data_IF_921181236853
#
_entry.id   IF_921181236853
#
_cell.length_a   1.000
_cell.length_b   1.000
_cell.length_c   1.000
_cell.angle_alpha   90.00
_cell.angle_beta   90.00
_cell.angle_gamma   90.00
#
_symmetry.space_group_name_H-M   'P 1'
#
loop_
_entity.id
_entity.type
_entity.pdbx_description
1 polymer ?
#
# COMPACT_ATOMS: atom_id res chain seq x y z
N UNK A 1 -2.40 -15.54 -24.96
CA UNK A 1 -2.61 -14.75 -23.48
C UNK A 1 -3.39 -15.21 -22.89
N UNK A 2 -2.70 -16.03 -21.73
CA UNK A 2 -2.77 -16.66 -20.67
C UNK A 2 -3.96 -16.08 -19.43
N UNK A 3 -5.10 -16.09 -19.69
CA UNK A 3 -5.96 -16.11 -18.70
C UNK A 3 -5.43 -16.34 -16.96
N UNK A 4 -4.90 -15.72 -16.26
CA UNK A 4 -5.35 -15.81 -14.86
C UNK A 4 -6.26 -16.05 -14.47
N UNK A 5 -6.18 -17.32 -14.22
CA UNK A 5 -8.06 -17.72 -13.44
C UNK A 5 -7.86 -17.10 -11.66
N UNK A 6 -8.27 -16.03 -11.47
CA UNK A 6 -8.44 -15.76 -10.05
C UNK A 6 -9.20 -16.72 -9.83
N UNK A 7 -8.71 -17.77 -8.70
CA UNK A 7 -9.23 -18.69 -7.52
C UNK A 7 -10.73 -18.32 -6.85
N UNK A 8 -11.44 -18.21 -7.08
CA UNK A 8 -12.99 -17.30 -6.65
C UNK A 8 -12.98 -17.72 -5.01
N UNK A 9 -12.65 -19.13 -4.71
CA UNK A 9 -12.70 -19.88 -3.71
C UNK A 9 -11.64 -19.13 -2.48
N UNK A 10 -10.46 -18.93 -2.51
CA UNK A 10 -9.45 -17.88 -2.19
C UNK A 10 -9.84 -16.67 -1.73
N UNK A 11 -10.49 -15.62 -2.52
CA UNK A 11 -11.27 -14.05 -2.14
C UNK A 11 -12.27 -14.58 -1.45
N UNK A 12 -12.97 -15.94 -1.11
CA UNK A 12 -14.61 -15.82 -0.35
C UNK A 12 -13.44 -16.64 1.18
N UNK A 13 -12.39 -17.13 0.96
CA UNK A 13 -12.20 -17.65 2.60
C UNK A 13 -11.41 -16.69 2.99
N UNK A 14 -10.56 -15.42 2.24
CA UNK A 14 -10.44 -13.96 2.70
C UNK A 14 -11.51 -13.71 3.51
N UNK A 15 -12.55 -13.23 2.80
CA UNK A 15 -13.72 -12.35 3.05
C UNK A 15 -14.19 -13.45 4.20
N UNK A 16 -14.28 -14.62 4.49
CA UNK A 16 -14.87 -14.90 6.02
C UNK A 16 -14.05 -14.91 7.07
N UNK A 17 -12.46 -14.90 6.82
CA UNK A 17 -11.18 -14.70 7.66
C UNK A 17 -11.78 -13.43 8.42
N UNK A 18 -11.86 -12.12 7.28
CA UNK A 18 -11.71 -10.90 7.75
C UNK A 18 -13.14 -10.62 7.93
N UNK A 19 -13.65 -10.65 8.52
CA UNK A 19 -14.41 -10.61 9.40
C UNK A 19 -14.20 -9.20 9.83
N UNK A 20 -14.32 -8.02 8.95
CA UNK A 20 -14.12 -6.93 8.91
C UNK A 20 -15.09 -6.52 9.97
N UNK A 21 -14.04 -5.84 11.21
CA UNK A 21 -14.76 -4.86 12.12
C UNK A 21 -15.01 -3.98 10.97
N UNK A 22 -16.70 -3.79 10.86
CA UNK A 22 -16.82 -2.86 10.21
C UNK A 22 -16.20 -1.77 10.09
N UNK A 23 -15.35 -0.95 9.45
CA UNK A 23 -14.98 0.17 9.21
C UNK A 23 -15.95 1.04 9.11
N UNK A 24 -16.21 2.10 9.99
CA UNK A 24 -16.86 3.00 9.67
C UNK A 24 -17.01 3.69 8.29
N UNK A 25 -18.04 3.51 7.68
CA UNK A 25 -18.20 4.49 6.76
C UNK A 25 -17.99 5.92 6.74
N UNK A 26 -16.78 6.04 6.91
CA UNK A 26 -16.71 7.56 6.67
C UNK A 26 -16.25 7.78 5.30
N UNK A 27 -17.28 8.25 4.57
CA UNK A 27 -16.84 8.99 2.97
C UNK A 27 -15.68 9.92 3.20
N UNK A 28 -14.50 9.36 3.20
CA UNK A 28 -13.13 9.09 3.13
C UNK A 28 -12.96 9.62 1.94
N UNK A 29 -12.70 10.65 0.94
CA UNK A 29 -12.37 11.16 -0.23
C UNK A 29 -10.67 10.53 -0.41
N UNK A 30 -10.30 9.38 -1.28
CA UNK A 30 -9.07 9.40 -1.26
C UNK A 30 -8.69 10.11 -2.53
N UNK A 31 -8.71 10.91 -2.92
CA UNK A 31 -7.93 11.15 -4.51
C UNK A 31 -6.96 11.99 -4.25
N UNK A 32 -6.05 11.86 -5.05
CA UNK A 32 -4.60 12.35 -5.32
C UNK A 32 -3.75 12.47 -4.33
N UNK A 33 -3.86 11.17 -3.22
CA UNK A 33 -3.40 10.90 -2.21
C UNK A 33 -2.19 9.85 -2.49
N UNK A 34 -1.27 10.11 -1.48
CA UNK A 34 -0.05 9.51 -1.68
C UNK A 34 0.08 8.02 -1.05
N UNK A 35 0.91 6.98 -1.50
CA UNK A 35 1.15 6.12 -1.18
C UNK A 35 1.97 5.83 -0.59
N UNK A 36 2.32 5.53 0.73
CA UNK A 36 3.18 5.44 2.18
C UNK A 36 3.62 4.04 2.30
N UNK A 37 4.78 3.03 2.20
CA UNK A 37 4.87 1.73 3.21
C UNK A 37 5.78 2.04 3.88
N UNK A 38 4.77 2.27 5.13
CA UNK A 38 5.84 1.53 6.40
C UNK A 38 6.42 0.03 6.60
N UNK A 39 7.42 -0.17 6.86
CA UNK A 39 8.10 -1.29 6.91
C UNK A 39 9.57 -1.38 5.96
N UNK A 40 9.90 -2.96 5.51
CA UNK A 40 11.04 -2.66 4.53
C UNK A 40 10.95 -4.18 4.12
N UNK A 41 11.46 -4.43 2.87
CA UNK A 41 11.11 -5.38 1.90
C UNK A 41 12.20 -7.21 2.91
N UNK A 42 12.40 -6.59 3.84
CA UNK A 42 12.85 -7.60 4.34
C UNK A 42 12.25 -8.24 5.78
N UNK A 43 12.47 -9.49 6.00
CA UNK A 43 11.88 -10.28 7.07
C UNK A 43 12.07 -9.44 8.31
N UNK A 44 10.62 -9.46 8.66
CA UNK A 44 10.30 -8.66 9.81
C UNK A 44 10.28 -9.50 11.27
N UNK A 45 10.53 -8.39 12.35
CA UNK A 45 10.37 -8.92 13.49
C UNK A 45 9.65 -8.09 14.29
N UNK A 46 9.19 -9.21 15.63
CA UNK A 46 8.01 -8.69 16.43
C UNK A 46 8.26 -7.02 16.94
N UNK A 47 9.30 -6.47 16.71
CA UNK A 47 9.51 -5.31 17.69
C UNK A 47 9.00 -4.13 16.60
N UNK A 48 9.19 -4.35 14.71
CA UNK A 48 9.42 -3.46 14.13
C UNK A 48 7.46 -3.68 13.63
N UNK A 49 7.19 -4.53 14.08
CA UNK A 49 5.52 -4.90 14.00
C UNK A 49 4.69 -3.89 14.80
N UNK A 50 5.16 -3.93 16.44
CA UNK A 50 4.86 -3.08 17.11
C UNK A 50 5.23 -1.31 17.02
N UNK A 51 6.20 -1.19 16.24
CA UNK A 51 6.88 0.14 16.23
C UNK A 51 5.63 0.78 14.89
N UNK A 52 5.60 0.09 13.74
CA UNK A 52 4.38 0.02 12.62
C UNK A 52 3.14 0.66 13.45
N UNK A 53 2.76 -0.28 14.38
CA UNK A 53 1.46 0.13 14.70
C UNK A 53 1.05 1.36 15.55
N UNK A 54 2.26 1.66 16.84
CA UNK A 54 2.15 2.53 17.56
C UNK A 54 2.55 4.10 16.35
N UNK A 55 3.22 3.84 14.95
CA UNK A 55 3.16 5.00 13.74
C UNK A 55 1.91 5.72 13.57
N UNK A 56 1.21 3.91 13.00
CA UNK A 56 0.07 4.17 12.89
C UNK A 56 -1.25 4.25 13.56
N UNK A 57 -1.00 4.31 14.90
CA UNK A 57 -2.23 4.82 15.70
C UNK A 57 -1.81 5.97 16.06
N UNK A 58 -0.89 6.97 16.23
CA UNK A 58 -0.81 7.56 16.49
C UNK A 58 -0.77 8.92 15.41
N UNK A 59 -0.40 8.59 13.94
CA UNK A 59 -0.62 9.57 12.76
C UNK A 59 -2.28 9.52 12.66
N UNK A 60 -3.18 8.56 13.00
CA UNK A 60 -4.67 8.30 13.50
C UNK A 60 -5.06 8.88 14.23
N UNK A 61 -4.57 9.01 15.18
CA UNK A 61 -4.72 9.77 16.55
C UNK A 61 -5.14 11.68 15.76
N UNK A 62 -3.88 11.99 15.08
CA UNK A 62 -3.92 13.41 14.28
C UNK A 62 -4.54 13.37 12.91
N UNK A 63 -5.31 12.63 12.62
CA UNK A 63 -6.04 12.72 11.26
C UNK A 63 -5.32 13.03 10.48
N UNK A 64 -4.08 12.60 10.11
CA UNK A 64 -2.75 12.51 9.02
C UNK A 64 -3.39 11.71 7.97
N UNK A 65 -3.83 10.01 8.72
CA UNK A 65 -4.04 9.04 7.71
C UNK A 65 -5.11 8.57 7.31
N UNK A 66 -5.73 9.35 6.09
CA UNK A 66 -7.39 8.69 5.37
C UNK A 66 -7.50 7.47 5.50
N UNK A 67 -6.76 6.55 5.15
CA UNK A 67 -6.32 4.93 4.83
C UNK A 67 -5.42 4.38 5.43
N UNK A 68 -5.18 2.85 6.01
CA UNK A 68 -4.74 2.40 5.88
C UNK A 68 -4.46 0.77 6.14
N UNK A 69 -3.94 0.19 5.49
CA UNK A 69 -4.16 -1.27 5.60
C UNK A 69 -2.27 -1.67 5.73
N UNK A 70 -2.47 -3.28 6.44
CA UNK A 70 -1.68 -4.00 6.84
C UNK A 70 -1.64 -5.12 5.65
N UNK A 71 -0.07 -5.40 5.25
CA UNK A 71 0.20 -6.30 3.89
C UNK A 71 0.38 -7.64 4.20
N UNK A 72 0.30 -8.26 6.10
CA UNK A 72 0.45 -9.21 6.45
C UNK A 72 -0.91 -10.23 6.38
N UNK A 73 0.12 -11.16 5.53
CA UNK A 73 -1.12 -12.48 5.62
C UNK A 73 -1.63 -12.43 3.60
N UNK A 74 -1.32 -11.23 3.12
CA UNK A 74 -1.84 -10.63 1.72
C UNK A 74 -0.23 -10.51 0.77
N UNK A 75 0.27 -9.39 1.20
CA UNK A 75 1.38 -8.96 0.04
C UNK A 75 0.72 -7.76 -0.27
N UNK A 76 1.78 -7.20 -0.61
CA UNK A 76 1.50 -5.53 -0.79
C UNK A 76 0.79 -5.19 -2.35
N UNK A 77 0.36 -6.41 -2.98
CA UNK A 77 -0.12 -6.53 -4.33
C UNK A 77 -1.71 -6.40 -3.81
N UNK A 78 -1.85 -7.38 -2.98
CA UNK A 78 -3.57 -7.86 -2.61
C UNK A 78 -3.62 -6.08 -1.71
N UNK A 79 -2.54 -6.11 -0.66
CA UNK A 79 -3.15 -4.61 -0.04
C UNK A 79 -3.44 -3.67 -0.92
N UNK A 80 -2.85 -3.32 -1.89
CA UNK A 80 -3.30 -2.46 -2.88
C UNK A 80 -4.32 -2.59 -3.27
N UNK A 81 -4.82 -4.05 -4.28
CA UNK A 81 -5.99 -3.97 -4.44
C UNK A 81 -6.91 -3.89 -3.59
N UNK A 82 -6.93 -4.11 -2.41
CA UNK A 82 -7.98 -4.80 -1.40
C UNK A 82 -8.43 -3.11 -1.09
N UNK A 83 -7.57 -1.95 -1.33
CA UNK A 83 -7.66 -0.82 -0.90
C UNK A 83 -8.55 0.02 -2.01
N UNK A 84 -8.51 -0.73 -3.58
CA UNK A 84 -9.16 -0.16 -4.27
C UNK A 84 -10.63 0.02 -3.98
N UNK A 85 -10.83 -2.12 -3.54
CA UNK A 85 -12.24 -2.60 -3.79
C UNK A 85 -13.04 -1.56 -2.52
N UNK A 86 -12.39 -1.41 -1.41
CA UNK A 86 -12.92 -1.15 0.00
C UNK A 86 -12.57 0.82 0.28
N UNK A 87 -12.24 1.56 -0.51
CA UNK A 87 -12.22 2.69 -0.83
C UNK A 87 -13.02 3.41 -1.29
N UNK A 88 -14.22 3.89 -1.37
CA UNK A 88 -14.89 4.67 -2.58
C UNK A 88 -14.29 5.88 -3.03
N UNK A 89 -14.07 5.95 -4.03
CA UNK A 89 -13.21 6.88 -4.63
C UNK A 89 -12.06 6.92 -4.57
N UNK A 90 -11.33 5.67 -4.69
CA UNK A 90 -9.99 5.44 -5.28
C UNK A 90 -10.52 4.60 -6.84
N UNK A 91 -10.00 5.25 -7.88
CA UNK A 91 -10.28 5.13 -8.99
C UNK A 91 -8.73 3.98 -9.83
N UNK A 92 -7.74 4.07 -9.18
CA UNK A 92 -6.70 3.51 -9.48
C UNK A 92 -5.35 4.37 -8.66
N UNK A 93 -4.18 3.51 -9.02
CA UNK A 93 -3.08 3.95 -8.59
C UNK A 93 -1.82 3.75 -9.33
N UNK A 94 -1.14 4.61 -9.25
CA UNK A 94 0.41 4.53 -9.86
C UNK A 94 1.61 4.30 -8.62
N UNK A 95 2.14 3.37 -8.86
CA UNK A 95 2.70 2.32 -7.89
C UNK A 95 4.79 2.30 -8.64
N UNK A 96 5.66 2.92 -8.00
CA UNK A 96 7.14 2.79 -8.08
C UNK A 96 7.76 2.03 -6.99
N UNK A 97 8.09 1.02 -6.93
CA UNK A 97 8.61 -0.05 -6.29
C UNK A 97 10.18 -0.19 -6.60
N UNK A 98 11.23 0.82 -6.36
CA UNK A 98 12.68 0.39 -6.63
C UNK A 98 13.42 -0.85 -6.02
N UNK A 99 13.52 -2.09 -6.04
CA UNK A 99 14.00 -2.79 -5.46
C UNK A 99 15.04 -4.28 -6.40
N UNK A 100 15.90 -4.75 -6.07
CA UNK A 100 16.92 -5.61 -6.15
C UNK A 100 15.99 -6.97 -6.15
N UNK A 101 15.12 -6.85 -5.58
CA UNK A 101 14.12 -8.27 -5.78
C UNK A 101 13.02 -8.03 -6.90
N UNK A 102 12.80 -9.79 -7.14
CA UNK A 102 11.64 -9.73 -8.34
C UNK A 102 10.60 -8.93 -7.62
N UNK A 103 9.84 -8.45 -8.75
CA UNK A 103 8.28 -7.89 -8.97
C UNK A 103 7.22 -8.96 -8.05
N UNK A 104 7.31 -10.39 -8.48
CA UNK A 104 6.67 -10.87 -7.53
C UNK A 104 6.33 -10.93 -6.33
N UNK A 105 7.67 -11.06 -5.92
CA UNK A 105 8.69 -11.21 -4.66
C UNK A 105 7.87 -10.14 -3.64
N UNK A 106 8.51 -8.92 -4.45
CA UNK A 106 7.44 -7.72 -3.74
C UNK A 106 6.30 -7.48 -3.41
N UNK A 107 5.89 -8.03 -4.63
CA UNK A 107 4.11 -7.33 -4.59
C UNK A 107 3.58 -8.67 -3.78
N UNK A 108 3.57 -9.90 -3.35
CA UNK A 108 3.03 -11.43 -3.31
C UNK A 108 3.68 -11.79 -2.10
N UNK A 109 4.91 -11.26 -1.51
CA UNK A 109 5.75 -12.09 -0.52
C UNK A 109 4.65 -11.76 0.90
N UNK A 110 4.51 -12.75 1.47
CA UNK A 110 3.90 -12.07 2.64
C UNK A 110 5.01 -12.07 4.16
N UNK A 111 5.92 -12.18 3.81
CA UNK A 111 7.45 -12.45 4.87
C UNK A 111 7.69 -11.06 5.65
N UNK A 112 7.00 -9.83 4.51
CA UNK A 112 7.63 -8.58 4.99
C UNK A 112 5.83 -7.94 5.70
N UNK A 113 6.40 -7.73 6.99
CA UNK A 113 5.55 -6.72 7.72
C UNK A 113 5.58 -5.44 7.27
N UNK A 114 4.76 -5.05 6.15
CA UNK A 114 4.56 -3.55 6.17
C UNK A 114 3.18 -3.20 6.18
N UNK A 115 2.80 -1.80 6.42
CA UNK A 115 1.66 -0.79 6.07
C UNK A 115 1.60 -0.33 5.13
N UNK A 116 0.33 -0.16 4.26
CA UNK A 116 0.39 0.68 3.38
C UNK A 116 -0.47 2.00 4.04
N UNK A 117 -0.39 3.26 3.80
CA UNK A 117 -0.74 4.76 4.30
C UNK A 117 -1.27 5.02 3.07
N UNK A 118 -2.69 5.61 3.44
CA UNK A 118 -3.06 6.50 2.16
C UNK A 118 -2.80 8.24 2.95
N UNK A 119 -2.56 9.21 2.61
CA UNK A 119 -2.63 10.37 3.03
C UNK A 119 -2.35 11.25 2.16
N UNK A 120 -2.53 12.76 2.70
CA UNK A 120 -2.65 13.90 1.55
C UNK A 120 -1.13 14.42 1.61
N UNK A 121 -0.20 14.91 0.46
CA UNK A 121 0.94 15.54 -0.14
C UNK A 121 1.22 16.03 1.13
N UNK A 122 0.66 17.29 1.80
CA UNK A 122 1.50 17.87 3.05
C UNK A 122 1.95 17.18 4.28
N UNK A 123 1.38 15.88 4.17
CA UNK A 123 1.78 14.91 5.93
C UNK A 123 2.90 13.69 4.91
N UNK A 124 3.78 14.07 3.90
CA UNK A 124 4.62 13.26 3.80
C UNK A 124 5.92 13.10 4.49
N UNK A 125 5.96 14.34 4.51
CA UNK A 125 6.79 14.84 5.89
C UNK A 125 6.81 14.43 7.21
N UNK A 126 5.47 14.77 7.42
CA UNK A 126 5.53 14.24 9.08
C UNK A 126 5.61 12.67 9.21
N UNK A 127 5.12 12.19 8.19
CA UNK A 127 5.46 10.29 8.16
C UNK A 127 6.41 9.82 8.70
N UNK A 128 7.27 10.72 7.17
CA UNK A 128 8.73 10.34 7.94
C UNK A 128 9.14 10.53 8.67
N UNK A 129 9.27 11.45 9.30
CA UNK A 129 9.80 12.12 10.34
C UNK A 129 9.37 11.38 11.53
N UNK A 130 8.35 10.91 11.53
CA UNK A 130 7.68 10.05 12.65
C UNK A 130 8.60 8.15 12.38
N UNK A 131 8.45 8.02 11.16
CA UNK A 131 9.08 6.58 11.07
C UNK A 131 10.82 6.80 11.58
N UNK A 132 11.25 7.84 11.29
CA UNK A 132 12.99 8.13 11.07
C UNK A 132 12.84 8.30 12.79
N UNK A 133 12.14 8.15 13.86
CA UNK A 133 12.39 8.84 15.24
C UNK A 133 12.21 7.18 15.86
N UNK A 134 11.64 6.44 15.47
CA UNK A 134 11.24 4.95 15.40
C UNK A 134 12.02 3.94 14.60
N UNK A 135 12.67 4.56 13.89
CA UNK A 135 14.09 3.54 13.51
C UNK A 135 13.11 2.68 12.12
N UNK A 136 11.99 2.84 11.56
CA UNK A 136 11.35 2.01 10.52
C UNK A 136 11.53 2.83 9.13
N UNK A 137 12.09 1.90 8.29
CA UNK A 137 11.51 2.17 7.06
C UNK A 137 10.66 2.75 6.46
N UNK A 138 10.51 3.84 5.47
CA UNK A 138 9.31 4.75 5.15
C UNK A 138 9.63 5.13 3.73
N UNK A 139 8.14 4.63 2.47
CA UNK A 139 8.78 5.51 1.33
C UNK A 139 7.51 5.68 1.22
N UNK A 140 8.03 6.18 -0.22
CA UNK A 140 6.71 7.10 -0.98
C UNK A 140 6.74 5.91 -1.92
N UNK A 141 5.81 5.34 -2.47
CA UNK A 141 5.76 3.67 -3.49
C UNK A 141 4.62 4.95 -4.60
N UNK A 142 3.95 5.44 -4.30
CA UNK A 142 2.96 6.05 -5.48
C UNK A 142 1.95 6.93 -4.71
N UNK A 143 0.98 7.15 -5.79
CA UNK A 143 -0.23 7.97 -5.57
C UNK A 143 -1.43 7.22 -5.99
N UNK A 144 -2.38 7.67 -5.91
CA UNK A 144 -4.16 7.60 -6.23
C UNK A 144 -3.92 8.16 -7.43
N UNK A 145 -4.61 7.72 -8.30
CA UNK A 145 -5.09 8.58 -9.39
C UNK A 145 -6.28 8.26 -10.02
N UNK A 146 -7.31 9.14 -10.80
CA UNK A 146 -8.49 9.02 -11.50
C UNK A 146 -8.25 8.52 -12.36
N UNK A 147 -7.03 7.83 -12.88
CA UNK A 147 -7.52 6.29 -13.56
C UNK A 147 -8.04 5.12 -13.24
N UNK A 148 -9.10 4.47 -13.68
CA UNK A 148 -8.84 2.94 -13.27
C UNK A 148 -7.91 2.01 -13.47
N UNK A 149 -6.57 1.94 -13.68
CA UNK A 149 -6.13 1.44 -13.62
C UNK A 149 -4.91 1.09 -12.76
N UNK A 150 -4.25 0.15 -12.09
CA UNK A 150 -3.35 0.11 -10.99
C UNK A 150 -2.24 -0.15 -12.19
N UNK A 151 -1.04 0.78 -12.19
CA UNK A 151 -0.03 0.54 -12.45
C UNK A 151 1.26 -0.02 -11.56
N UNK A 152 2.24 -1.03 -11.61
CA UNK A 152 3.17 -1.01 -11.04
C UNK A 152 4.16 -0.96 -11.87
N UNK A 153 5.64 -0.23 -11.47
CA UNK A 153 6.58 -0.10 -12.30
C UNK A 153 6.82 -0.43 -13.74
N UNK A 154 5.68 -0.11 -14.51
CA UNK A 154 5.63 0.80 -15.58
C UNK A 154 6.71 1.40 -16.22
N UNK A 155 7.70 1.19 -16.82
CA UNK A 155 9.19 1.89 -16.81
C UNK A 155 9.17 2.95 -16.82
N UNK A 156 10.22 3.72 -16.13
CA UNK A 156 11.03 5.04 -16.05
C UNK A 156 11.00 5.27 -17.74
N UNK A 157 10.90 5.42 -18.53
CA UNK A 157 11.47 5.69 -19.83
C UNK A 157 9.98 5.75 -21.23
N UNK A 158 9.67 7.12 -21.22
CA UNK A 158 9.19 7.25 -22.10
C UNK A 158 10.88 7.33 -23.20
N UNK A 159 10.75 6.76 -24.03
CA UNK A 159 12.06 6.63 -24.87
C UNK A 159 11.40 7.19 -26.23
N UNK A 160 11.41 8.33 -26.57
CA UNK A 160 10.84 8.41 -28.19
C UNK A 160 12.06 7.92 -29.00
N UNK A 161 10.79 6.64 -29.60
CA UNK A 161 11.82 5.96 -30.59
C UNK A 161 11.85 7.11 -32.12
N UNK A 162 11.88 7.89 -31.83
CA UNK A 162 12.17 8.95 -33.22
C UNK A 162 13.51 9.44 -32.82
N UNK A 163 13.76 9.71 -31.88
CA UNK A 163 15.34 10.28 -31.28
C UNK A 163 16.27 9.07 -31.10
N UNK A 164 16.21 7.81 -31.81
CA UNK A 164 17.21 6.52 -31.63
C UNK A 164 17.35 6.89 -33.16
#
# INVERSE_FOLDING_TARGET
MNKVNFNSKILKRHNEKFKTKKFNNNNTVIKNDYIILLGSFKKSNNEDNIKIKEIVNSLRKKNIIKYSIQTYDIGIGNALLCSIFHCNNIAGMKIYINSSNSIEDLLFNVKYSNHILFLSEKYIFDVQKYSNVKNISCLTIGKVTSQNHLIINDGLVDLDINKL
#
